data_IF_572800773964
#
_entry.id   IF_572800773964
#
_cell.length_a   1.000
_cell.length_b   1.000
_cell.length_c   1.000
_cell.angle_alpha   90.00
_cell.angle_beta   90.00
_cell.angle_gamma   90.00
#
_symmetry.space_group_name_H-M   'P 1'
#
loop_
_entity.id
_entity.type
_entity.pdbx_description
1 polymer ?
#
# COMPACT_ATOMS: atom_id res chain seq x y z
N UNK A 1 -10.08 -39.53 -7.55
CA UNK A 1 -9.98 -38.78 -5.93
C UNK A 1 -8.10 -38.38 -5.79
N UNK A 2 -7.59 -37.71 -5.68
CA UNK A 2 -6.24 -38.00 -5.31
C UNK A 2 -5.82 -38.17 -4.05
N UNK A 3 -5.16 -39.58 -3.91
CA UNK A 3 -4.75 -39.77 -2.82
C UNK A 3 -3.70 -39.13 -1.75
N UNK A 4 -4.30 -39.10 -0.64
CA UNK A 4 -3.44 -37.82 0.85
C UNK A 4 -1.82 -37.61 0.08
N UNK A 5 -0.94 -38.58 -0.30
CA UNK A 5 0.30 -38.59 -0.85
C UNK A 5 0.31 -37.70 -1.91
N UNK A 6 -0.20 -37.32 -2.88
CA UNK A 6 0.03 -36.44 -3.44
C UNK A 6 -0.06 -35.13 -3.39
N UNK A 7 -1.36 -34.44 -2.63
CA UNK A 7 -1.26 -33.38 -1.85
C UNK A 7 0.54 -33.04 -1.22
N UNK A 8 1.13 -34.22 -0.12
CA UNK A 8 1.77 -33.98 0.30
C UNK A 8 3.09 -33.43 -0.56
N UNK A 9 3.52 -33.99 -1.66
CA UNK A 9 4.26 -34.04 -2.64
C UNK A 9 4.34 -32.54 -3.58
N UNK A 10 3.01 -32.16 -3.85
CA UNK A 10 2.60 -30.64 -4.08
C UNK A 10 3.21 -29.82 -3.38
N UNK A 11 3.09 -30.07 -1.75
CA UNK A 11 3.39 -29.66 -0.59
C UNK A 11 5.14 -29.48 -0.71
N UNK A 12 5.18 -30.23 -0.42
CA UNK A 12 7.01 -30.57 -0.71
C UNK A 12 7.56 -29.95 -1.90
N UNK A 13 6.99 -29.54 -2.98
CA UNK A 13 7.51 -28.83 -4.34
C UNK A 13 7.61 -27.87 -4.10
N UNK A 14 6.94 -26.69 -3.00
CA UNK A 14 7.33 -25.16 -2.96
C UNK A 14 8.28 -25.47 -1.65
N UNK A 15 9.37 -24.33 -1.27
CA UNK A 15 10.23 -24.23 -0.47
C UNK A 15 9.02 -23.47 0.44
N UNK A 16 9.64 -23.60 2.02
CA UNK A 16 8.84 -22.19 2.49
C UNK A 16 8.29 -21.03 2.53
N UNK A 17 8.64 -20.67 1.95
CA UNK A 17 8.74 -19.19 0.62
C UNK A 17 7.77 -18.56 -0.02
N UNK A 18 7.17 -20.17 -0.43
CA UNK A 18 5.62 -19.66 -1.68
C UNK A 18 5.01 -18.84 -1.13
N UNK A 19 3.96 -18.55 -2.08
CA UNK A 19 2.80 -17.51 -2.01
C UNK A 19 1.72 -18.54 -1.30
N UNK A 20 1.42 -19.63 -2.23
CA UNK A 20 0.73 -20.81 -1.63
C UNK A 20 1.06 -20.77 0.46
N UNK A 21 2.15 -21.14 0.53
CA UNK A 21 2.60 -21.93 1.86
C UNK A 21 2.54 -20.70 3.22
N UNK A 22 2.62 -19.21 2.33
CA UNK A 22 2.21 -18.03 3.20
C UNK A 22 0.34 -17.88 3.46
N UNK A 23 -0.23 -18.16 1.78
CA UNK A 23 -1.93 -18.65 2.17
C UNK A 23 -1.92 -19.64 3.37
N UNK A 24 -1.34 -20.79 3.18
CA UNK A 24 -1.96 -22.05 4.18
C UNK A 24 -1.92 -21.51 5.38
N UNK A 25 -0.58 -20.94 6.07
CA UNK A 25 -0.15 -20.08 6.91
C UNK A 25 -1.08 -19.03 7.31
N UNK A 26 -1.54 -18.00 6.88
CA UNK A 26 -2.76 -17.17 7.11
C UNK A 26 -4.04 -17.31 7.17
N UNK A 27 -4.18 -19.24 6.58
CA UNK A 27 -5.60 -19.13 7.48
C UNK A 27 -5.73 -19.66 8.76
N UNK A 28 -4.26 -19.63 9.69
CA UNK A 28 -4.66 -19.81 10.65
C UNK A 28 -4.75 -18.62 11.62
N UNK A 29 -4.73 -17.74 10.93
CA UNK A 29 -5.01 -15.91 11.86
C UNK A 29 -6.56 -15.66 11.60
N UNK A 30 -6.65 -14.48 12.33
CA UNK A 30 -8.64 -13.87 12.54
C UNK A 30 -7.94 -13.09 11.09
N UNK A 31 -8.86 -13.12 10.41
CA UNK A 31 -8.89 -11.49 9.46
C UNK A 31 -9.05 -10.60 10.14
N UNK A 32 -8.22 -9.57 10.30
CA UNK A 32 -7.72 -7.98 10.30
C UNK A 32 -8.92 -7.15 9.33
N UNK A 33 -9.87 -6.61 9.90
CA UNK A 33 -10.78 -5.68 9.13
C UNK A 33 -9.57 -4.33 9.10
N UNK A 34 -9.51 -3.70 8.19
CA UNK A 34 -8.51 -2.55 7.64
C UNK A 34 -9.38 -1.74 7.29
N UNK A 35 -9.83 -0.66 7.78
CA UNK A 35 -10.54 0.74 7.66
C UNK A 35 -9.86 1.70 6.35
N UNK A 36 -10.32 1.44 5.22
CA UNK A 36 -10.11 2.53 4.12
C UNK A 36 -10.60 3.31 3.79
N UNK A 37 -10.23 4.87 3.87
CA UNK A 37 -10.78 5.93 3.33
C UNK A 37 -11.98 5.89 2.46
N UNK A 38 -12.82 6.13 1.81
CA UNK A 38 -13.26 6.51 0.77
C UNK A 38 -12.66 7.09 -0.36
N UNK A 39 -12.96 6.92 -1.81
CA UNK A 39 -11.87 7.59 -2.77
C UNK A 39 -11.97 8.97 -2.51
N UNK A 40 -13.40 9.55 -1.94
CA UNK A 40 -13.68 10.93 -1.52
C UNK A 40 -13.20 11.45 -0.19
N UNK A 41 -12.53 10.62 0.59
CA UNK A 41 -11.99 10.89 2.02
C UNK A 41 -10.77 11.06 1.57
N UNK A 42 -10.33 9.80 0.98
CA UNK A 42 -8.59 10.06 1.19
C UNK A 42 -7.89 10.98 0.92
N UNK A 43 -7.26 11.22 1.91
CA UNK A 43 -6.15 12.31 1.74
C UNK A 43 -5.37 12.66 0.60
N UNK A 44 -4.94 11.05 -0.10
CA UNK A 44 -3.93 11.01 -1.25
C UNK A 44 -4.54 11.37 -2.52
N UNK A 45 -5.81 11.74 -2.87
CA UNK A 45 -6.42 12.89 -3.80
C UNK A 45 -6.19 14.19 -3.62
N UNK A 46 -5.29 14.62 -2.52
CA UNK A 46 -4.87 15.96 -2.58
C UNK A 46 -3.20 16.21 -2.72
N UNK A 47 -2.41 15.23 -3.10
CA UNK A 47 -1.15 15.20 -3.18
C UNK A 47 -0.75 15.51 -4.47
N UNK A 48 0.03 16.46 -4.81
CA UNK A 48 0.74 17.06 -6.01
C UNK A 48 1.11 16.20 -7.29
N UNK A 49 1.16 16.11 -8.36
CA UNK A 49 1.97 15.73 -9.27
C UNK A 49 3.24 15.65 -9.15
N UNK A 50 4.04 16.29 -8.37
CA UNK A 50 5.70 16.27 -8.11
C UNK A 50 5.22 15.12 -6.65
N UNK A 51 4.54 15.69 -6.07
CA UNK A 51 4.49 14.49 -4.69
C UNK A 51 4.61 12.88 -5.09
N UNK A 52 3.67 13.05 -6.02
CA UNK A 52 3.38 11.45 -6.14
C UNK A 52 4.27 11.05 -7.19
N UNK A 53 5.24 11.69 -8.24
CA UNK A 53 6.52 11.01 -8.96
C UNK A 53 7.45 11.23 -8.24
N UNK A 54 7.53 11.78 -6.90
CA UNK A 54 8.81 11.66 -6.20
C UNK A 54 8.71 10.10 -4.90
N UNK A 55 8.05 9.61 -4.91
CA UNK A 55 7.15 8.52 -4.37
C UNK A 55 8.14 7.67 -4.57
N UNK A 56 8.63 6.80 -3.31
CA UNK A 56 9.79 5.54 -3.26
C UNK A 56 9.08 4.86 -1.88
N UNK A 57 8.66 3.64 -2.69
CA UNK A 57 7.80 2.10 -1.55
C UNK A 57 9.33 0.96 -1.61
N UNK A 58 9.38 1.22 -0.08
CA UNK A 58 10.10 0.10 0.73
C UNK A 58 8.97 -0.93 1.10
N UNK A 59 9.75 -2.48 0.90
CA UNK A 59 8.63 -3.38 0.97
C UNK A 59 9.39 -4.46 1.70
N UNK A 60 8.98 -5.51 2.69
CA UNK A 60 9.59 -6.52 3.37
C UNK A 60 10.42 -7.70 2.17
N UNK A 61 11.13 -8.40 2.47
CA UNK A 61 11.52 -9.46 1.97
C UNK A 61 10.50 -10.69 1.85
N UNK A 62 9.86 -11.64 0.82
CA UNK A 62 8.49 -12.12 0.64
C UNK A 62 8.80 -13.25 2.12
N UNK A 63 9.88 -13.30 2.38
CA UNK A 63 10.25 -14.20 3.80
C UNK A 63 9.98 -13.52 5.13
N UNK A 64 10.44 -11.97 5.12
CA UNK A 64 10.04 -11.41 6.34
C UNK A 64 8.74 -10.66 6.35
N UNK A 65 7.59 -11.07 5.30
CA UNK A 65 6.26 -10.52 5.39
C UNK A 65 4.84 -11.08 6.85
N UNK A 66 5.23 -9.68 7.45
CA UNK A 66 3.82 -10.30 8.74
C UNK A 66 3.01 -11.45 8.58
N UNK A 67 2.68 -12.67 8.88
CA UNK A 67 1.47 -13.31 8.87
C UNK A 67 0.35 -13.02 9.56
N UNK A 68 -0.57 -13.00 8.25
CA UNK A 68 -2.20 -12.77 8.62
C UNK A 68 -2.97 -12.79 7.44
N UNK A 69 -4.34 -11.93 8.08
CA UNK A 69 -5.84 -12.51 6.93
C UNK A 69 -6.15 -10.95 6.64
N UNK A 70 -6.19 -10.34 5.83
CA UNK A 70 -6.45 -9.17 5.51
C UNK A 70 -6.13 -8.45 4.76
N UNK A 71 -6.62 -6.99 3.92
CA UNK A 71 -6.08 -6.78 2.54
C UNK A 71 -5.03 -5.63 2.84
N UNK A 72 -4.50 -5.26 4.28
CA UNK A 72 -2.90 -4.72 4.04
C UNK A 72 -1.97 -5.92 4.49
N UNK A 73 -2.60 -7.23 4.54
CA UNK A 73 -1.38 -8.87 5.15
C UNK A 73 -1.04 -9.07 3.09
N UNK A 74 -2.69 -9.03 2.27
CA UNK A 74 -2.26 -9.39 1.30
C UNK A 74 -1.63 -8.34 0.20
N UNK A 75 -1.69 -7.13 0.59
CA UNK A 75 -0.85 -6.26 -0.23
C UNK A 75 0.56 -6.01 0.26
N UNK A 76 0.78 -6.33 1.43
CA UNK A 76 2.07 -6.39 1.71
C UNK A 76 2.84 -7.18 1.03
N UNK A 77 2.22 -8.82 0.67
CA UNK A 77 3.15 -9.57 0.66
C UNK A 77 2.88 -9.41 -1.19
N UNK A 78 2.30 -8.84 -1.88
CA UNK A 78 2.08 -7.95 -3.26
C UNK A 78 3.62 -7.35 -3.45
N UNK A 79 3.59 -6.35 -2.65
CA UNK A 79 4.30 -5.74 -2.82
C UNK A 79 6.19 -5.74 -2.78
N UNK A 80 6.25 -7.17 -1.64
CA UNK A 80 7.68 -8.01 -1.52
C UNK A 80 7.68 -8.50 -2.39
N UNK A 81 6.39 -9.03 -3.44
CA UNK A 81 6.95 -9.92 -4.49
C UNK A 81 7.32 -8.94 -5.78
N UNK A 82 7.03 -7.59 -6.04
CA UNK A 82 7.21 -6.66 -6.38
C UNK A 82 8.39 -5.92 -6.40
N UNK A 83 9.16 -6.25 -4.84
CA UNK A 83 10.46 -5.80 -4.43
C UNK A 83 11.52 -7.31 -5.08
N UNK A 84 10.83 -8.34 -4.57
CA UNK A 84 11.95 -9.76 -5.36
C UNK A 84 12.00 -9.68 -6.91
N UNK A 85 11.45 -9.22 -7.33
CA UNK A 85 11.32 -9.57 -9.24
C UNK A 85 11.91 -8.44 -9.65
N UNK A 86 11.95 -6.86 -8.39
CA UNK A 86 12.86 -6.03 -8.89
C UNK A 86 12.39 -4.90 -9.55
N UNK A 87 10.87 -4.80 -9.31
CA UNK A 87 9.97 -4.04 -9.63
C UNK A 87 9.90 -2.99 -9.21
N UNK A 88 10.01 -2.70 -7.60
CA UNK A 88 9.53 -1.38 -6.91
C UNK A 88 10.93 -0.09 -7.51
N UNK A 89 12.10 -0.82 -7.37
CA UNK A 89 13.51 0.56 -8.05
C UNK A 89 12.77 1.33 -9.30
N UNK A 90 12.77 0.48 -10.02
CA UNK A 90 12.25 1.01 -11.34
C UNK A 90 10.58 1.50 -11.59
N UNK A 91 9.89 1.49 -10.56
CA UNK A 91 8.34 1.80 -10.98
C UNK A 91 8.04 3.13 -10.13
N UNK A 92 6.95 3.83 -11.31
CA UNK A 92 6.95 5.21 -10.24
C UNK A 92 5.46 4.48 -9.26
N UNK A 93 5.72 5.35 -8.62
CA UNK A 93 4.21 4.81 -6.91
C UNK A 93 3.13 5.24 -7.69
N UNK A 94 2.85 5.77 -8.76
CA UNK A 94 1.72 5.52 -9.22
C UNK A 94 1.31 4.65 -9.87
N UNK A 95 2.38 3.59 -10.77
CA UNK A 95 1.94 2.63 -11.49
C UNK A 95 2.07 1.48 -10.37
N UNK A 96 2.57 1.44 -9.13
CA UNK A 96 2.85 0.62 -7.83
C UNK A 96 1.18 0.96 -7.41
N UNK A 97 0.21 2.15 -7.18
CA UNK A 97 -0.92 2.36 -6.68
C UNK A 97 -1.96 2.09 -7.69
N UNK A 98 -1.86 1.87 -9.23
CA UNK A 98 -2.54 1.54 -10.10
C UNK A 98 -2.58 -0.21 -9.95
N UNK A 99 -1.67 -1.22 -10.04
CA UNK A 99 -2.11 -2.35 -9.37
C UNK A 99 -2.34 -2.68 -8.56
N UNK A 100 -2.57 -1.89 -7.19
CA UNK A 100 -3.09 -2.43 -6.38
C UNK A 100 -4.53 -1.50 -6.51
N UNK A 101 -4.66 -0.59 -7.08
CA UNK A 101 -6.15 -0.69 -7.42
C UNK A 101 -6.89 -1.54 -8.29
N UNK A 102 -5.82 -2.58 -9.12
CA UNK A 102 -6.87 -3.28 -10.38
C UNK A 102 -7.29 -4.88 -9.83
N UNK A 103 -6.00 -4.77 -8.46
CA UNK A 103 -6.68 -5.95 -7.36
C UNK A 103 -7.77 -6.14 -6.25
N UNK A 104 -7.34 -4.70 -5.81
CA UNK A 104 -8.36 -4.72 -4.21
C UNK A 104 -9.21 -3.67 -4.50
N UNK A 105 -9.33 -3.09 -5.65
CA UNK A 105 -10.32 -2.08 -5.78
C UNK A 105 -11.58 -1.95 -7.29
N UNK A 106 -11.41 -1.50 -8.17
CA UNK A 106 -12.20 -1.03 -9.70
C UNK A 106 -11.14 -1.33 -10.80
N UNK A 107 -11.14 -2.21 -11.67
CA UNK A 107 -10.66 -2.94 -12.75
C UNK A 107 -11.13 -1.94 -13.79
N UNK A 108 -12.01 -0.49 -13.80
CA UNK A 108 -12.43 0.43 -14.74
C UNK A 108 -11.21 1.05 -14.94
N UNK A 109 -11.11 1.23 -16.24
CA UNK A 109 -10.35 2.35 -16.42
C UNK A 109 -10.05 3.46 -16.20
N UNK A 110 -11.51 4.37 -15.80
CA UNK A 110 -11.52 5.73 -15.33
C UNK A 110 -10.98 5.65 -13.59
N UNK A 111 -10.79 4.36 -12.71
CA UNK A 111 -10.85 4.17 -11.83
C UNK A 111 -8.90 3.76 -11.96
N UNK A 112 -8.53 3.20 -12.58
CA UNK A 112 -7.32 2.71 -12.44
C UNK A 112 -6.26 4.17 -13.28
N UNK A 113 -6.62 5.46 -13.76
CA UNK A 113 -6.00 6.61 -14.10
C UNK A 113 -6.06 7.29 -13.09
N UNK A 114 -6.92 6.91 -11.68
CA UNK A 114 -6.53 7.79 -10.39
C UNK A 114 -6.10 7.03 -9.68
N UNK A 115 -6.00 5.74 -9.62
CA UNK A 115 -6.05 4.67 -8.64
C UNK A 115 -5.90 5.17 -7.25
N UNK A 116 -7.00 6.01 -7.12
CA UNK A 116 -7.45 6.06 -5.42
C UNK A 116 -7.47 5.49 -4.32
N UNK A 117 -8.12 4.67 -4.43
CA UNK A 117 -7.79 3.13 -3.72
C UNK A 117 -6.50 2.70 -3.73
N UNK A 118 -6.04 2.53 -4.66
CA UNK A 118 -4.56 2.07 -4.37
C UNK A 118 -3.13 2.99 -3.95
N UNK A 119 -4.06 4.43 -4.15
CA UNK A 119 -2.61 5.50 -3.02
C UNK A 119 -3.28 5.16 -1.64
N UNK A 120 -4.37 4.88 -1.03
CA UNK A 120 -5.15 4.68 -0.34
C UNK A 120 -4.88 3.63 0.79
N UNK A 121 -4.32 2.82 -0.13
CA UNK A 121 -3.99 1.24 0.46
C UNK A 121 -2.19 1.58 0.69
N UNK A 122 -1.71 2.38 -0.03
CA UNK A 122 0.59 2.42 0.12
C UNK A 122 0.19 3.45 1.55
N UNK A 123 -0.95 4.64 1.91
CA UNK A 123 -0.96 5.16 2.91
C UNK A 123 -1.04 4.56 4.31
N UNK A 124 -2.36 3.66 3.91
CA UNK A 124 -2.84 2.70 5.18
C UNK A 124 -1.26 1.76 5.54
N UNK A 125 -0.55 0.94 4.29
CA UNK A 125 0.20 0.44 4.51
C UNK A 125 1.13 1.17 5.26
N UNK A 126 1.61 2.21 4.89
CA UNK A 126 2.92 2.78 5.51
C UNK A 126 2.70 3.09 6.84
N UNK A 127 1.37 3.30 7.33
CA UNK A 127 0.73 3.45 8.64
C UNK A 127 0.57 2.14 9.71
N UNK A 128 0.86 1.21 9.17
CA UNK A 128 -0.01 -0.21 9.46
C UNK A 128 1.24 -1.18 10.27
N UNK A 129 2.83 -0.26 9.99
CA UNK A 129 3.67 -0.80 10.55
C UNK A 129 4.14 -2.16 10.10
N UNK A 130 3.54 -2.88 8.56
CA UNK A 130 3.77 -4.33 8.88
C UNK A 130 5.15 -4.35 7.84
N UNK A 131 6.04 -3.84 7.65
CA UNK A 131 7.34 -3.34 7.23
C UNK A 131 7.20 -2.93 6.19
N UNK A 132 6.38 -2.24 5.25
CA UNK A 132 6.15 -1.42 4.10
C UNK A 132 6.39 -0.26 4.60
N UNK A 133 7.28 0.53 3.58
CA UNK A 133 7.92 1.80 3.91
C UNK A 133 7.31 2.71 2.71
N UNK A 134 6.80 4.09 2.72
CA UNK A 134 6.01 4.73 1.59
C UNK A 134 6.57 5.86 2.01
N UNK A 135 7.66 6.51 1.38
CA UNK A 135 8.33 7.88 1.22
C UNK A 135 7.89 8.31 0.18
N UNK A 136 7.64 10.21 0.49
CA UNK A 136 8.00 11.28 -0.57
C UNK A 136 8.26 12.07 -0.16
N UNK A 137 8.79 13.31 -0.89
CA UNK A 137 9.41 14.66 -1.44
C UNK A 137 8.05 15.71 -0.87
N UNK A 138 7.47 15.64 0.25
CA UNK A 138 6.23 16.59 0.62
C UNK A 138 7.06 18.18 0.00
N UNK A 139 5.98 18.68 -0.29
CA UNK A 139 5.79 20.38 -0.59
C UNK A 139 6.42 20.94 0.09
N UNK A 140 7.25 22.38 0.04
CA UNK A 140 7.84 23.29 0.58
C UNK A 140 6.52 24.14 1.38
N UNK A 141 5.63 24.50 2.71
CA UNK A 141 5.23 24.95 3.19
C UNK A 141 5.32 26.65 2.85
N UNK A 142 6.55 26.81 2.28
CA UNK A 142 6.69 28.56 2.14
C UNK A 142 7.10 28.39 0.97
N UNK A 143 6.95 29.87 -0.01
CA UNK A 143 6.84 29.41 -1.54
C UNK A 143 8.56 29.35 -1.78
N UNK A 144 9.60 29.75 -1.18
CA UNK A 144 10.80 29.11 -1.91
C UNK A 144 11.36 28.23 -0.53
N UNK A 145 10.63 27.23 0.21
CA UNK A 145 11.40 26.56 0.72
C UNK A 145 11.51 25.11 0.50
N UNK A 146 11.95 24.05 1.26
CA UNK A 146 12.81 23.03 0.28
C UNK A 146 11.87 21.80 0.49
N UNK A 147 11.99 20.93 -0.70
CA UNK A 147 11.51 19.66 -0.50
C UNK A 147 11.82 18.87 0.83
N UNK A 148 10.92 18.05 1.73
CA UNK A 148 10.96 17.40 2.59
C UNK A 148 10.82 15.88 2.56
N UNK A 149 11.83 15.05 2.60
CA UNK A 149 11.65 13.90 2.46
C UNK A 149 11.03 13.29 3.93
N UNK A 150 9.48 12.69 3.99
CA UNK A 150 9.19 12.30 4.96
C UNK A 150 8.24 11.08 4.48
N UNK A 151 7.29 10.66 4.99
CA UNK A 151 6.38 9.26 5.21
C UNK A 151 4.80 9.50 4.61
N UNK A 152 4.52 9.13 3.98
CA UNK A 152 3.08 9.05 2.90
C UNK A 152 2.34 9.61 3.85
N UNK A 153 2.25 8.66 4.73
CA UNK A 153 1.08 8.71 6.24
C UNK A 153 0.92 10.28 6.85
N UNK A 154 2.46 10.52 7.43
CA UNK A 154 2.59 11.88 7.83
C UNK A 154 2.17 13.35 6.70
N UNK A 155 2.64 13.02 5.56
CA UNK A 155 1.86 13.98 4.51
C UNK A 155 0.81 13.60 4.33
N UNK A 156 0.00 12.94 4.68
CA UNK A 156 -1.38 12.69 4.45
C UNK A 156 -2.09 13.23 5.83
N UNK A 157 -1.63 13.24 7.07
CA UNK A 157 -1.91 13.86 7.97
C UNK A 157 -1.78 15.21 7.98
N UNK A 158 -1.18 16.02 7.65
CA UNK A 158 -0.60 17.52 7.30
C UNK A 158 -2.13 17.83 6.36
N UNK A 159 -2.83 17.52 5.55
CA UNK A 159 -4.11 17.66 5.32
C UNK A 159 -5.29 17.74 5.56
N UNK A 160 -5.37 16.44 6.49
CA UNK A 160 -6.59 16.06 7.10
C UNK A 160 -6.27 17.33 8.77
N UNK A 161 -5.54 17.99 9.05
CA UNK A 161 -5.29 19.17 10.11
C UNK A 161 -5.27 20.92 9.05
N UNK A 162 -5.31 20.90 8.07
CA UNK A 162 -5.73 21.78 7.12
C UNK A 162 -6.98 21.98 6.72
N UNK A 163 -7.60 21.11 6.95
CA UNK A 163 -9.62 20.98 6.50
C UNK A 163 -9.95 21.17 7.61
N UNK A 164 -9.65 21.16 8.87
CA UNK A 164 -10.47 21.31 10.10
C UNK A 164 -9.87 22.58 10.50
N UNK A 165 -8.99 23.30 9.98
CA UNK A 165 -8.39 24.42 10.69
C UNK A 165 -9.78 25.61 9.44
N UNK A 166 -9.82 25.47 8.54
CA UNK A 166 -10.28 26.02 7.13
C UNK A 166 -12.09 25.55 7.93
N UNK A 167 -12.52 25.01 8.40
CA UNK A 167 -14.04 24.57 8.44
C UNK A 167 -14.37 25.55 10.11
N UNK A 168 -13.24 25.84 10.77
CA UNK A 168 -13.10 26.79 12.20
C UNK A 168 -13.54 27.91 12.15
N UNK A 169 -12.67 28.49 10.77
CA UNK A 169 -12.85 29.85 10.45
C UNK A 169 -13.97 30.26 9.60
N UNK A 170 -14.65 29.42 8.87
CA UNK A 170 -15.62 29.63 8.07
C UNK A 170 -17.22 29.72 9.19
N UNK A 171 -16.80 29.30 10.43
CA UNK A 171 -17.88 29.35 11.36
C UNK A 171 -18.38 30.65 12.05
N UNK A 172 -16.83 31.22 12.27
CA UNK A 172 -16.92 32.63 12.51
C UNK A 172 -17.23 33.91 12.10
#
# INVERSE_FOLDING_TARGET
MPIINELNATLNRYPDDSLPTYWERSLNYPHEPAELLSRHETPTRLLTNTERATVRIDAPEPFDCPQGSGILYEATVRLALFRSRGVLPHSSGHYIARQLESVFGSRHPFAQVRALVGWELLRALDAADLGTNVWISGEPTEPLGRYRRMRLAARCAEFGNSHAERRVSEIR
#
